data_IF_226026047372
#
_entry.id   IF_226026047372
#
_cell.length_a   1.000
_cell.length_b   1.000
_cell.length_c   1.000
_cell.angle_alpha   90.00
_cell.angle_beta   90.00
_cell.angle_gamma   90.00
#
_symmetry.space_group_name_H-M   'P 1'
#
loop_
_entity.id
_entity.type
_entity.pdbx_description
1 polymer ?
#
# COMPACT_ATOMS: atom_id res chain seq x y z
N UNK A 1 -49.85 33.42 -17.50
CA UNK A 1 -49.27 33.98 -16.92
C UNK A 1 -47.94 34.14 -17.13
N UNK A 2 -47.05 34.55 -18.06
CA UNK A 2 -46.50 35.84 -18.68
C UNK A 2 -45.40 36.09 -17.08
N UNK A 3 -43.95 35.96 -18.09
CA UNK A 3 -42.87 36.78 -17.66
C UNK A 3 -42.26 36.42 -16.70
N UNK A 4 -40.68 35.96 -16.05
CA UNK A 4 -40.01 37.09 -17.11
C UNK A 4 -38.49 36.43 -16.71
N UNK A 5 -37.65 36.49 -18.27
CA UNK A 5 -36.03 35.85 -18.24
C UNK A 5 -35.21 37.03 -17.96
N UNK A 6 -34.04 36.42 -17.20
CA UNK A 6 -32.72 37.55 -17.08
C UNK A 6 -31.42 36.26 -17.78
N UNK A 7 -31.46 36.91 -18.74
CA UNK A 7 -30.02 37.06 -19.32
C UNK A 7 -28.58 37.62 -19.11
N UNK A 8 -27.94 37.94 -18.68
CA UNK A 8 -26.82 38.47 -18.54
C UNK A 8 -25.94 38.24 -19.37
N UNK A 9 -25.56 38.89 -20.63
CA UNK A 9 -24.64 38.94 -21.02
C UNK A 9 -23.95 40.17 -20.88
N UNK A 10 -22.49 40.03 -20.46
CA UNK A 10 -21.33 41.20 -20.16
C UNK A 10 -20.08 40.78 -21.28
N UNK A 11 -19.61 41.17 -22.50
CA UNK A 11 -18.63 40.98 -22.86
C UNK A 11 -18.02 42.20 -23.29
N UNK A 12 -16.76 43.26 -23.03
CA UNK A 12 -16.10 43.93 -23.65
C UNK A 12 -14.47 43.45 -23.14
N UNK A 13 -13.97 43.53 -24.12
CA UNK A 13 -13.25 44.34 -25.49
C UNK A 13 -11.85 44.41 -24.75
N UNK A 14 -10.46 44.07 -24.82
CA UNK A 14 -9.62 43.87 -25.90
C UNK A 14 -9.00 45.42 -26.05
N UNK A 15 -7.47 44.91 -26.41
CA UNK A 15 -6.24 45.86 -26.69
C UNK A 15 -5.62 46.11 -25.86
N UNK A 16 -3.54 45.60 -25.57
CA UNK A 16 -2.92 45.84 -26.30
C UNK A 16 -2.33 46.98 -26.52
N UNK A 17 -0.81 46.57 -25.80
CA UNK A 17 0.41 47.95 -25.98
C UNK A 17 1.67 46.56 -26.58
N UNK A 18 1.55 46.71 -27.30
CA UNK A 18 3.04 46.27 -28.21
C UNK A 18 4.07 47.67 -27.81
N UNK A 19 5.09 47.94 -27.69
CA UNK A 19 5.64 48.77 -27.52
C UNK A 19 7.05 48.27 -27.71
N UNK A 20 7.41 48.72 -29.21
CA UNK A 20 8.66 48.24 -30.02
C UNK A 20 10.38 49.15 -29.35
N UNK A 21 11.16 48.21 -28.80
CA UNK A 21 12.30 48.67 -29.74
C UNK A 21 13.21 49.91 -29.53
N UNK A 22 13.93 49.56 -28.03
CA UNK A 22 15.31 50.71 -28.30
C UNK A 22 16.38 49.59 -28.22
N UNK A 23 17.19 49.55 -29.11
CA UNK A 23 18.62 48.89 -29.54
C UNK A 23 19.55 49.65 -28.76
N UNK A 24 20.30 49.18 -27.48
CA UNK A 24 21.22 50.00 -27.34
C UNK A 24 22.73 48.86 -27.10
N UNK A 25 23.22 48.66 -28.03
CA UNK A 25 24.75 47.77 -28.19
C UNK A 25 25.35 48.59 -27.25
N UNK A 26 25.54 47.71 -25.99
CA UNK A 26 26.86 47.56 -25.44
C UNK A 26 27.39 46.32 -25.11
N UNK A 27 28.71 46.25 -26.05
CA UNK A 27 29.41 45.06 -25.64
C UNK A 27 30.03 45.28 -23.87
N UNK A 28 29.52 43.92 -23.30
CA UNK A 28 30.16 43.46 -22.18
C UNK A 28 30.63 41.95 -22.75
N UNK A 29 32.09 42.10 -22.16
CA UNK A 29 32.95 40.65 -22.24
C UNK A 29 32.17 39.23 -21.89
N UNK A 30 33.05 38.15 -21.89
CA UNK A 30 32.80 37.17 -22.08
C UNK A 30 32.88 37.00 -19.96
N UNK A 31 31.44 36.61 -20.21
CA UNK A 31 31.39 35.89 -18.12
C UNK A 31 32.39 34.49 -18.48
N UNK A 32 33.34 34.49 -17.63
CA UNK A 32 33.90 32.71 -17.26
C UNK A 32 32.62 32.12 -16.68
N UNK A 33 32.64 31.13 -17.65
CA UNK A 33 32.09 29.81 -16.90
C UNK A 33 31.93 29.19 -15.80
N UNK A 34 31.38 29.68 -14.77
CA UNK A 34 31.46 29.29 -13.68
C UNK A 34 31.84 27.56 -13.59
N UNK A 35 32.69 26.80 -13.17
CA UNK A 35 32.51 25.24 -12.91
C UNK A 35 31.25 24.94 -12.81
N UNK A 36 30.66 24.25 -13.63
CA UNK A 36 29.35 23.14 -12.68
C UNK A 36 29.76 22.26 -12.17
N UNK A 37 29.70 22.59 -10.46
CA UNK A 37 29.86 21.64 -9.61
C UNK A 37 29.12 20.39 -9.93
N UNK A 38 29.37 19.73 -10.79
CA UNK A 38 29.63 17.67 -10.83
C UNK A 38 28.95 17.85 -8.96
N UNK A 39 28.00 17.54 -9.22
CA UNK A 39 27.44 17.38 -7.38
C UNK A 39 27.51 15.46 -7.44
N UNK A 40 28.89 15.25 -7.49
CA UNK A 40 29.42 13.91 -7.10
C UNK A 40 28.06 13.31 -6.26
N UNK A 41 27.75 12.27 -7.62
CA UNK A 41 26.00 11.36 -7.33
C UNK A 41 26.67 10.06 -6.17
N UNK A 42 28.14 10.08 -6.00
CA UNK A 42 28.56 8.79 -4.95
C UNK A 42 28.82 9.49 -3.94
N UNK A 43 27.84 10.25 -3.13
CA UNK A 43 27.51 10.07 -1.70
C UNK A 43 27.20 8.44 -1.54
N UNK A 44 28.17 8.44 -0.73
CA UNK A 44 28.20 6.80 -0.78
C UNK A 44 27.10 6.19 -0.06
N UNK A 45 26.04 5.65 -0.53
CA UNK A 45 24.92 4.77 -0.05
C UNK A 45 25.15 3.56 1.29
N UNK A 46 25.55 4.12 2.03
CA UNK A 46 25.87 3.47 3.56
C UNK A 46 24.95 1.80 3.35
N UNK A 47 25.75 0.89 3.27
CA UNK A 47 24.99 -0.18 3.28
C UNK A 47 23.99 -0.05 4.22
N UNK A 48 22.90 -0.89 3.81
CA UNK A 48 21.78 -0.55 5.13
C UNK A 48 22.63 -1.88 5.91
N UNK A 49 21.84 -1.37 7.81
CA UNK A 49 22.35 -2.45 8.31
C UNK A 49 21.49 -3.79 8.53
N UNK A 50 20.59 -3.85 7.84
CA UNK A 50 19.64 -4.72 7.63
C UNK A 50 19.45 -5.31 5.81
N UNK A 51 20.36 -5.52 5.07
CA UNK A 51 20.82 -5.76 4.19
C UNK A 51 20.88 -6.64 4.33
N UNK A 52 20.54 -7.38 4.74
CA UNK A 52 20.94 -8.91 5.14
C UNK A 52 19.77 -9.51 5.15
N UNK A 53 18.49 -9.01 6.16
CA UNK A 53 17.44 -9.41 5.96
C UNK A 53 16.64 -8.78 4.73
N UNK A 54 17.17 -7.62 4.32
CA UNK A 54 16.70 -7.36 2.47
C UNK A 54 16.35 -8.17 1.56
N UNK A 55 17.67 -9.03 1.58
CA UNK A 55 17.97 -10.13 0.38
C UNK A 55 17.15 -11.17 0.39
N UNK A 56 16.22 -11.50 1.85
CA UNK A 56 15.33 -12.64 2.07
C UNK A 56 14.14 -12.51 1.45
N UNK A 57 13.61 -11.20 1.24
CA UNK A 57 12.59 -10.82 0.47
C UNK A 57 12.77 -11.05 -1.06
N UNK A 58 11.90 -11.75 -1.78
CA UNK A 58 12.12 -11.77 -3.08
C UNK A 58 11.45 -10.41 -4.13
N UNK A 59 12.44 -9.72 -5.28
CA UNK A 59 11.91 -8.75 -5.87
C UNK A 59 10.46 -8.99 -6.24
N UNK A 60 9.65 -8.12 -6.44
CA UNK A 60 8.40 -8.48 -7.83
C UNK A 60 8.13 -7.36 -7.95
N UNK A 61 7.40 -7.33 -9.41
CA UNK A 61 6.90 -6.25 -10.37
C UNK A 61 5.14 -6.56 -10.40
N UNK A 62 4.11 -5.60 -10.29
CA UNK A 62 2.93 -6.04 -10.99
C UNK A 62 2.38 -5.13 -10.87
N UNK A 63 1.09 -4.83 -11.88
CA UNK A 63 0.07 -4.21 -11.98
C UNK A 63 -0.84 -4.18 -10.59
N UNK A 64 -1.10 -5.56 -10.53
CA UNK A 64 -2.48 -5.93 -9.49
C UNK A 64 -1.68 -7.23 -9.29
N UNK A 65 -1.84 -7.50 -7.04
CA UNK A 65 -1.23 -8.27 -6.41
C UNK A 65 -2.54 -8.51 -5.97
N UNK A 66 -3.42 -9.73 -6.49
CA UNK A 66 -3.73 -10.78 -4.93
C UNK A 66 -3.25 -11.07 -3.93
N UNK A 67 -3.60 -10.49 -2.63
CA UNK A 67 -3.08 -11.11 -1.72
C UNK A 67 -4.32 -12.30 -1.29
N UNK A 68 -4.26 -12.91 -0.68
CA UNK A 68 -4.91 -14.07 -0.12
C UNK A 68 -4.22 -14.96 1.11
N UNK A 69 -5.33 -15.19 2.12
CA UNK A 69 -5.00 -16.26 2.79
C UNK A 69 -5.50 -17.51 2.75
N UNK A 70 -4.63 -18.55 2.11
CA UNK A 70 -4.56 -19.69 2.15
C UNK A 70 -3.91 -20.27 2.51
N UNK A 71 -3.49 -21.58 3.87
CA UNK A 71 -3.25 -22.06 3.95
C UNK A 71 -2.52 -23.38 3.58
N UNK A 72 -3.61 -24.11 2.77
CA UNK A 72 -3.66 -25.09 2.03
C UNK A 72 -4.13 -25.84 1.07
N UNK A 73 -3.86 -24.51 0.23
CA UNK A 73 -3.97 -24.38 -1.31
C UNK A 73 -2.55 -25.01 -2.21
N UNK A 74 -2.73 -25.36 -3.23
CA UNK A 74 -1.21 -25.16 -4.39
C UNK A 74 -0.87 -23.49 -4.62
N UNK A 75 -1.41 -22.58 -3.74
CA UNK A 75 -0.94 -20.85 -3.87
C UNK A 75 0.42 -21.02 -2.80
N UNK A 76 1.47 -21.48 -3.17
CA UNK A 76 2.70 -21.02 -2.50
C UNK A 76 3.39 -20.05 -2.70
N UNK A 77 2.18 -18.80 -2.89
CA UNK A 77 2.67 -17.11 -3.58
C UNK A 77 3.69 -16.54 -2.14
N UNK A 78 2.76 -17.17 -0.77
CA UNK A 78 3.30 -16.31 0.20
C UNK A 78 3.74 -16.96 1.18
N UNK A 79 4.78 -18.23 0.52
CA UNK A 79 5.01 -19.48 1.63
C UNK A 79 6.18 -18.27 2.63
N UNK A 80 7.56 -17.40 1.63
CA UNK A 80 8.26 -16.39 1.93
C UNK A 80 9.53 -17.74 2.83
N UNK A 81 10.21 -16.82 3.07
CA UNK A 81 11.62 -17.57 3.60
C UNK A 81 11.21 -17.29 5.14
N UNK A 82 11.81 -18.13 5.87
CA UNK A 82 11.39 -17.81 7.48
C UNK A 82 12.51 -16.63 8.45
N UNK A 83 12.18 -15.73 8.98
CA UNK A 83 13.13 -15.17 9.81
C UNK A 83 13.77 -15.90 10.96
N UNK A 84 14.74 -14.96 11.36
CA UNK A 84 15.17 -15.63 12.39
C UNK A 84 14.45 -14.59 13.20
N UNK A 85 14.27 -15.05 14.97
CA UNK A 85 13.66 -14.40 15.84
C UNK A 85 14.60 -13.27 16.44
N UNK A 86 15.62 -12.39 15.97
CA UNK A 86 16.00 -11.70 16.20
C UNK A 86 15.79 -10.73 14.82
N UNK A 87 15.51 -11.73 13.65
CA UNK A 87 15.34 -10.20 12.39
C UNK A 87 13.81 -9.81 12.74
N UNK A 88 12.73 -10.95 12.96
CA UNK A 88 11.02 -10.63 13.23
C UNK A 88 11.18 -9.87 14.21
N UNK A 89 11.55 -9.58 15.16
CA UNK A 89 11.97 -8.54 16.71
C UNK A 89 12.37 -7.16 15.98
N UNK A 90 12.59 -6.67 14.38
CA UNK A 90 12.12 -5.53 13.98
C UNK A 90 11.07 -5.29 13.85
N UNK A 91 10.12 -6.17 13.12
CA UNK A 91 8.57 -5.81 12.81
C UNK A 91 7.90 -5.62 13.89
N UNK A 92 6.88 -4.34 13.62
CA UNK A 92 6.54 -3.55 15.16
C UNK A 92 4.70 -4.69 14.81
N UNK A 93 4.92 -6.23 15.64
CA UNK A 93 3.70 -7.21 16.08
C UNK A 93 3.37 -6.67 17.10
N UNK A 94 3.88 -6.15 18.04
CA UNK A 94 3.10 -5.48 18.94
C UNK A 94 3.34 -6.79 20.04
N UNK A 95 2.92 -8.19 19.93
CA UNK A 95 2.95 -9.23 20.79
C UNK A 95 4.18 -9.80 20.13
N UNK A 96 5.55 -10.16 20.77
CA UNK A 96 6.53 -11.11 20.58
C UNK A 96 6.71 -12.37 21.22
N UNK A 97 5.59 -12.47 22.02
CA UNK A 97 5.30 -13.71 22.70
C UNK A 97 4.73 -15.27 22.12
N UNK A 98 3.86 -14.46 20.94
CA UNK A 98 3.41 -15.63 20.60
C UNK A 98 4.55 -16.41 19.40
N UNK A 99 5.79 -16.35 19.29
CA UNK A 99 6.54 -17.18 18.77
C UNK A 99 6.56 -18.44 18.75
N UNK A 100 5.79 -19.01 17.73
CA UNK A 100 5.64 -20.57 17.57
C UNK A 100 7.16 -21.36 18.48
N UNK A 101 7.23 -21.21 19.45
CA UNK A 101 8.62 -22.09 20.36
C UNK A 101 9.90 -21.21 19.61
N UNK A 102 10.54 -21.95 19.09
CA UNK A 102 11.74 -21.64 18.69
C UNK A 102 12.08 -20.71 17.01
N UNK A 103 10.84 -20.50 16.41
CA UNK A 103 10.49 -20.34 15.23
C UNK A 103 9.58 -19.14 15.32
N UNK A 104 10.13 -17.79 14.49
CA UNK A 104 9.44 -16.91 14.57
C UNK A 104 8.21 -16.34 14.20
N UNK A 105 7.79 -17.62 12.99
CA UNK A 105 6.26 -17.53 12.22
C UNK A 105 6.62 -16.25 11.80
N UNK A 106 7.14 -15.71 11.05
CA UNK A 106 7.36 -14.56 10.27
C UNK A 106 8.11 -14.89 9.06
N UNK A 107 7.22 -14.69 7.66
CA UNK A 107 8.22 -15.45 6.33
C UNK A 107 8.53 -13.86 5.79
N UNK A 108 9.39 -13.68 5.32
CA UNK A 108 9.93 -12.54 4.41
C UNK A 108 9.34 -13.12 2.73
N UNK A 109 8.24 -12.56 2.12
CA UNK A 109 7.54 -13.15 1.11
C UNK A 109 8.39 -12.36 -0.16
N UNK A 110 8.29 -10.98 -0.38
CA UNK A 110 8.52 -10.28 -1.45
C UNK A 110 9.02 -8.79 -0.97
N UNK A 111 8.90 -7.94 -1.72
CA UNK A 111 10.22 -6.30 -1.88
C UNK A 111 10.07 -5.92 -3.35
N UNK A 112 9.20 -4.76 -2.80
CA UNK A 112 8.92 -3.61 -4.30
C UNK A 112 9.41 -2.19 -4.05
N UNK A 113 9.82 -1.57 -5.05
CA UNK A 113 10.00 -0.32 -4.87
C UNK A 113 8.77 0.93 -4.63
N UNK A 114 8.72 1.34 -3.63
CA UNK A 114 7.35 2.31 -3.68
C UNK A 114 7.98 3.48 -4.27
N UNK A 115 9.00 3.87 -3.47
CA UNK A 115 9.09 5.35 -4.19
C UNK A 115 11.10 5.22 -4.32
N UNK A 116 11.51 6.24 -4.20
CA UNK A 116 13.47 6.49 -4.15
C UNK A 116 13.64 6.55 -2.76
N UNK A 117 12.70 6.28 -1.53
CA UNK A 117 12.93 6.91 -0.59
C UNK A 117 12.03 5.22 0.19
N UNK A 118 11.15 5.06 -0.12
CA UNK A 118 10.65 3.59 0.52
C UNK A 118 10.76 2.28 -0.32
N UNK A 119 10.78 1.39 0.15
CA UNK A 119 10.16 0.21 0.34
C UNK A 119 9.19 -0.55 0.53
N UNK A 120 8.19 -1.34 0.02
CA UNK A 120 7.11 -2.55 0.28
C UNK A 120 8.15 -3.76 0.96
N UNK A 121 7.44 -3.85 1.48
CA UNK A 121 7.88 -5.73 2.30
C UNK A 121 6.55 -6.16 2.10
N UNK A 122 6.36 -7.52 1.18
CA UNK A 122 5.34 -8.14 2.07
C UNK A 122 5.95 -9.39 3.04
N UNK A 123 5.25 -9.66 4.04
CA UNK A 123 5.75 -10.82 5.05
C UNK A 123 4.54 -11.58 5.28
N UNK A 124 4.72 -12.83 5.34
CA UNK A 124 3.74 -13.64 6.15
C UNK A 124 3.90 -13.74 7.90
N UNK A 125 2.79 -13.07 8.75
CA UNK A 125 2.69 -13.00 10.04
C UNK A 125 1.85 -13.76 11.37
N UNK A 126 2.68 -13.98 12.13
CA UNK A 126 1.42 -14.70 12.78
C UNK A 126 0.07 -14.19 12.69
N UNK A 127 -0.85 -14.79 12.97
CA UNK A 127 -2.38 -14.40 13.32
C UNK A 127 -2.73 -15.49 14.98
N UNK A 128 -3.98 -15.31 14.93
CA UNK A 128 -4.08 -15.98 15.88
C UNK A 128 -3.90 -16.96 16.71
N UNK A 129 -4.20 -18.66 15.60
CA UNK A 129 -3.74 -19.89 15.85
C UNK A 129 -2.94 -20.25 14.60
N UNK A 130 -2.13 -19.03 13.74
CA UNK A 130 -1.15 -19.68 13.06
C UNK A 130 -0.78 -18.17 12.58
N UNK A 131 0.70 -18.62 11.80
CA UNK A 131 0.84 -17.53 10.48
C UNK A 131 -0.02 -17.20 8.81
N UNK A 132 -0.95 -17.12 9.92
CA UNK A 132 -2.24 -17.42 8.55
C UNK A 132 -2.57 -15.79 8.02
N UNK A 133 -1.41 -14.48 8.94
CA UNK A 133 -2.24 -13.59 7.80
C UNK A 133 -0.73 -12.84 6.82
N UNK A 134 -1.40 -12.06 6.39
CA UNK A 134 0.05 -11.25 5.28
C UNK A 134 0.08 -9.40 5.75
N UNK A 135 1.00 -9.17 5.80
CA UNK A 135 1.14 -7.68 6.21
C UNK A 135 2.08 -7.08 5.22
N UNK A 136 1.89 -5.32 4.95
CA UNK A 136 2.84 -4.71 4.07
C UNK A 136 3.03 -3.99 5.04
N UNK A 137 4.78 -4.11 5.11
CA UNK A 137 5.33 -3.34 6.09
C UNK A 137 6.21 -2.00 5.07
N UNK A 138 6.63 -0.84 5.65
CA UNK A 138 7.35 0.54 4.78
C UNK A 138 8.44 0.32 5.20
N UNK A 139 9.86 0.27 4.49
CA UNK A 139 11.29 0.44 4.61
C UNK A 139 11.77 1.73 4.71
N UNK A 140 11.94 2.26 5.34
CA UNK A 140 12.44 3.80 5.66
C UNK A 140 14.32 3.79 4.48
N UNK A 141 14.30 3.92 3.42
CA UNK A 141 15.88 3.80 2.84
C UNK A 141 17.15 4.40 3.30
N UNK A 142 16.27 6.22 3.67
CA UNK A 142 16.97 7.08 4.34
C UNK A 142 17.41 6.77 5.99
N UNK A 143 16.37 6.67 6.65
CA UNK A 143 16.05 6.20 8.31
C UNK A 143 17.00 4.69 8.51
N UNK A 144 16.63 4.04 7.38
CA UNK A 144 17.34 2.55 7.51
C UNK A 144 16.66 1.57 8.41
N UNK A 145 15.01 1.84 8.44
CA UNK A 145 14.24 1.55 9.52
C UNK A 145 13.08 1.08 8.60
N UNK A 146 12.64 0.00 9.62
CA UNK A 146 10.96 0.00 9.45
C UNK A 146 10.05 1.07 10.05
N UNK A 147 9.13 1.31 9.38
CA UNK A 147 8.17 2.40 9.82
C UNK A 147 7.38 1.48 10.89
N UNK A 148 6.79 2.18 11.81
CA UNK A 148 5.74 1.34 12.95
C UNK A 148 4.50 1.05 12.65
N UNK A 149 3.92 1.59 11.72
CA UNK A 149 2.40 0.97 11.28
C UNK A 149 2.86 -0.38 10.09
N UNK A 150 1.77 -0.82 9.73
CA UNK A 150 1.57 -2.30 8.82
C UNK A 150 0.16 -2.05 8.89
N UNK A 151 0.15 -2.48 7.18
CA UNK A 151 -1.05 -2.87 6.82
C UNK A 151 -1.44 -4.30 6.85
N UNK A 152 -2.43 -4.88 7.27
CA UNK A 152 -2.88 -6.17 7.19
C UNK A 152 -3.69 -6.08 5.42
N UNK A 153 -3.01 -7.33 4.76
CA UNK A 153 -3.49 -7.22 3.17
C UNK A 153 -4.18 -8.44 3.59
N UNK A 154 -4.20 -9.73 4.10
CA UNK A 154 -4.73 -10.55 4.56
C UNK A 154 -4.78 -11.51 5.76
N UNK A 155 -6.18 -11.92 6.50
CA UNK A 155 -5.97 -12.31 7.56
C UNK A 155 -7.34 -13.08 7.50
N UNK A 156 -7.43 -14.43 8.40
CA UNK A 156 -8.40 -15.18 8.50
C UNK A 156 -8.55 -15.69 10.11
N UNK A 157 -9.41 -15.40 10.53
CA UNK A 157 -9.64 -15.61 11.92
C UNK A 157 -11.28 -16.09 11.97
N UNK A 158 -11.00 -17.54 12.90
CA UNK A 158 -12.50 -17.48 13.49
C UNK A 158 -12.32 -18.07 15.33
N UNK A 159 -13.68 -17.47 15.56
CA UNK A 159 -13.62 -17.88 17.40
C UNK A 159 -14.81 -18.14 17.86
N UNK A 160 -15.37 -19.18 18.41
CA UNK A 160 -16.83 -19.18 19.12
C UNK A 160 -17.46 -18.34 18.24
N UNK A 161 -18.20 -19.15 17.03
CA UNK A 161 -18.85 -18.45 15.98
C UNK A 161 -18.89 -17.47 15.01
N UNK A 162 -17.72 -16.26 15.41
CA UNK A 162 -17.12 -15.35 15.05
C UNK A 162 -16.37 -15.88 13.82
N UNK A 163 -16.68 -14.83 12.88
CA UNK A 163 -15.04 -15.60 11.42
C UNK A 163 -15.17 -13.97 11.11
N UNK A 164 -14.05 -13.94 10.60
CA UNK A 164 -13.61 -12.58 9.87
C UNK A 164 -11.95 -13.28 9.21
N UNK A 165 -12.74 -12.20 7.76
CA UNK A 165 -11.51 -13.09 6.63
C UNK A 165 -11.29 -11.18 5.74
N UNK A 166 -10.00 -11.20 5.71
CA UNK A 166 -9.17 -9.84 4.60
C UNK A 166 -9.18 -10.91 3.40
N UNK A 167 -9.21 -10.34 2.02
CA UNK A 167 -9.01 -10.19 1.11
C UNK A 167 -8.14 -8.90 0.51
N UNK A 168 -7.01 -8.83 -0.08
CA UNK A 168 -6.80 -7.27 -0.65
C UNK A 168 -6.37 -7.59 -1.85
N UNK A 169 -6.34 -6.13 -3.12
CA UNK A 169 -5.42 -6.37 -4.28
C UNK A 169 -4.82 -4.83 -4.23
N UNK A 170 -3.49 -5.31 -4.02
CA UNK A 170 -2.31 -4.20 -3.98
C UNK A 170 -2.32 -4.00 -5.88
N UNK A 171 -2.34 -2.53 -5.99
CA UNK A 171 -2.73 -2.12 -7.25
C UNK A 171 -1.69 -0.57 -7.40
N UNK A 172 -1.08 -1.06 -8.73
CA UNK A 172 -0.04 -0.32 -8.66
C UNK A 172 -0.84 0.92 -10.20
N UNK A 173 -1.09 2.35 -9.72
CA UNK A 173 -1.28 3.58 -10.49
C UNK A 173 -0.63 3.36 -11.70
N UNK A 174 -1.29 4.35 -12.56
CA UNK A 174 -0.45 4.16 -14.08
C UNK A 174 0.15 5.29 -13.28
N UNK A 175 0.17 6.09 -12.51
CA UNK A 175 1.58 7.24 -11.59
C UNK A 175 1.98 6.77 -11.23
N UNK A 176 2.04 5.21 -11.16
CA UNK A 176 3.53 4.37 -10.22
C UNK A 176 2.73 4.95 -8.58
N UNK A 177 2.06 5.01 -8.27
CA UNK A 177 1.03 5.05 -6.97
C UNK A 177 0.89 4.00 -6.20
N UNK A 178 0.64 2.91 -5.17
CA UNK A 178 0.49 1.91 -4.75
C UNK A 178 -0.90 2.25 -3.74
N UNK A 179 -1.82 1.13 -4.05
CA UNK A 179 -3.04 1.60 -3.64
C UNK A 179 -3.28 0.32 -3.05
N UNK A 180 -3.96 -0.21 -1.94
CA UNK A 180 -4.93 -1.30 -1.46
C UNK A 180 -5.95 -1.46 -1.49
N UNK A 181 -6.86 -2.10 -2.63
CA UNK A 181 -8.61 -2.89 -2.30
C UNK A 181 -8.55 -3.54 -1.38
N UNK A 182 -9.24 -3.23 -0.20
CA UNK A 182 -9.26 -4.64 1.26
C UNK A 182 -11.01 -4.88 0.83
N UNK A 183 -11.09 -6.29 0.76
CA UNK A 183 -12.38 -6.93 0.80
C UNK A 183 -12.41 -7.39 2.38
N UNK A 184 -13.35 -7.11 3.48
CA UNK A 184 -13.41 -7.59 4.57
C UNK A 184 -14.70 -8.13 4.56
N UNK A 185 -15.00 -10.16 4.99
CA UNK A 185 -16.09 -10.26 5.50
C UNK A 185 -15.92 -10.94 7.09
N UNK A 186 -17.19 -10.49 7.73
CA UNK A 186 -17.41 -11.08 9.10
C UNK A 186 -18.61 -11.97 8.67
N UNK A 187 -18.74 -12.80 9.50
CA UNK A 187 -19.96 -13.74 9.92
C UNK A 187 -20.21 -14.12 11.26
N UNK A 188 -21.27 -14.18 11.78
CA UNK A 188 -21.59 -14.73 13.24
C UNK A 188 -22.32 -16.15 13.21
N UNK A 189 -22.03 -17.34 13.32
CA UNK A 189 -22.75 -18.36 13.40
C UNK A 189 -23.29 -18.77 14.97
N UNK A 190 -24.81 -18.80 14.36
CA UNK A 190 -25.43 -19.01 15.84
C UNK A 190 -25.84 -19.95 16.64
N UNK A 191 -25.44 -21.42 15.92
CA UNK A 191 -25.14 -23.13 15.75
C UNK A 191 -24.18 -22.92 17.17
N UNK A 192 -23.54 -22.08 17.71
CA UNK A 192 -22.22 -22.06 18.50
C UNK A 192 -23.30 -22.01 20.13
N UNK A 193 -24.23 -20.94 20.12
CA UNK A 193 -25.22 -20.40 21.42
C UNK A 193 -26.44 -21.81 21.71
N UNK A 194 -26.90 -21.94 20.21
CA UNK A 194 -27.96 -22.94 20.18
C UNK A 194 -27.79 -23.69 18.76
N UNK A 195 -27.63 -24.95 19.38
CA UNK A 195 -27.37 -26.31 17.98
C UNK A 195 -28.61 -26.15 17.29
N UNK A 196 -29.84 -25.54 17.20
CA UNK A 196 -30.84 -25.64 16.55
C UNK A 196 -31.06 -24.24 15.96
N UNK A 197 -29.86 -23.41 16.26
CA UNK A 197 -30.38 -21.88 15.58
C UNK A 197 -29.30 -22.15 14.59
N UNK A 198 -29.81 -22.23 13.42
CA UNK A 198 -28.63 -22.54 12.11
C UNK A 198 -28.71 -20.74 11.16
N UNK A 199 -29.21 -19.68 11.88
CA UNK A 199 -29.13 -18.44 11.58
C UNK A 199 -27.39 -18.00 11.16
N UNK A 200 -27.16 -16.93 10.47
CA UNK A 200 -25.61 -16.72 10.27
C UNK A 200 -26.28 -15.21 9.83
N UNK A 201 -25.11 -14.31 10.54
CA UNK A 201 -25.47 -12.79 10.22
C UNK A 201 -24.22 -12.33 9.46
N UNK A 202 -23.94 -11.89 8.74
CA UNK A 202 -22.92 -11.55 7.71
C UNK A 202 -22.88 -9.75 7.16
N UNK A 203 -21.59 -9.58 7.16
CA UNK A 203 -21.04 -8.48 6.90
C UNK A 203 -19.98 -7.86 5.78
N UNK A 204 -20.06 -7.50 4.84
CA UNK A 204 -19.42 -7.18 3.67
C UNK A 204 -18.67 -5.53 3.90
N UNK A 205 -17.79 -5.35 3.67
CA UNK A 205 -17.25 -3.80 3.91
C UNK A 205 -15.73 -4.19 2.50
N UNK A 206 -15.91 -3.38 1.90
CA UNK A 206 -14.56 -2.66 1.11
C UNK A 206 -14.29 -0.97 1.58
N UNK A 207 -12.82 -1.40 1.40
CA UNK A 207 -11.69 -0.29 1.95
C UNK A 207 -10.73 0.23 0.54
N UNK A 208 -10.12 1.26 0.76
CA UNK A 208 -9.53 1.54 -0.46
C UNK A 208 -8.16 2.17 0.08
N UNK A 209 -6.63 2.00 0.12
CA UNK A 209 -6.16 2.85 1.19
C UNK A 209 -4.53 2.85 0.31
N UNK A 210 -4.07 3.82 0.87
CA UNK A 210 -2.96 4.86 0.05
C UNK A 210 -1.68 3.89 1.03
N UNK A 211 -0.82 3.57 0.15
CA UNK A 211 -0.32 2.58 0.29
C UNK A 211 1.03 3.66 0.44
N UNK A 212 1.12 4.69 -0.21
CA UNK A 212 2.37 5.74 -0.23
C UNK A 212 2.25 6.18 0.86
N UNK A 213 1.99 6.25 2.00
CA UNK A 213 1.79 7.45 3.02
C UNK A 213 2.56 6.39 4.29
N UNK A 214 3.22 6.37 5.56
CA UNK A 214 3.63 5.75 6.79
C UNK A 214 2.16 5.30 7.54
N UNK A 215 1.33 6.55 7.25
CA UNK A 215 0.40 5.84 8.27
C UNK A 215 -1.16 4.83 7.55
N UNK A 216 -0.71 4.17 6.06
CA UNK A 216 -2.11 3.94 5.48
C UNK A 216 -3.44 4.51 5.41
N UNK A 217 -3.27 5.49 4.92
CA UNK A 217 -4.56 6.41 5.34
C UNK A 217 -5.86 5.34 4.25
N UNK A 218 -6.77 6.10 5.18
CA UNK A 218 -8.29 4.81 4.01
C UNK A 218 -8.55 6.21 3.10
N UNK A 219 -8.31 5.85 1.93
CA UNK A 219 -9.29 6.77 0.70
C UNK A 219 -10.49 7.16 0.30
N UNK A 220 -11.18 5.87 0.96
CA UNK A 220 -12.54 5.50 0.38
C UNK A 220 -13.15 4.15 1.61
N UNK A 221 -14.21 4.36 1.71
CA UNK A 221 -15.01 2.86 1.77
C UNK A 221 -16.36 2.86 1.76
N UNK A 222 -16.55 3.76 0.49
CA UNK A 222 -17.57 3.62 0.05
C UNK A 222 -17.45 1.87 -1.29
N UNK A 223 -18.34 0.94 -0.36
CA UNK A 223 -18.55 0.08 -0.98
C UNK A 223 -19.07 0.20 -2.38
N UNK A 224 -20.12 0.82 -2.44
CA UNK A 224 -21.10 0.77 -3.98
C UNK A 224 -19.59 1.53 -5.04
N UNK A 225 -19.23 2.39 -5.13
CA UNK A 225 -18.29 3.13 -5.41
C UNK A 225 -16.98 2.08 -5.88
N UNK A 226 -16.67 1.50 -4.88
CA UNK A 226 -15.38 0.31 -5.09
C UNK A 226 -15.80 -0.65 -5.75
N UNK A 227 -16.83 -1.46 -5.68
CA UNK A 227 -17.15 -2.38 -6.62
C UNK A 227 -17.56 -2.19 -8.12
N UNK A 228 -17.81 -0.73 -8.19
CA UNK A 228 -18.47 -0.48 -9.47
C UNK A 228 -16.89 -0.16 -10.21
N UNK A 229 -15.73 0.48 -9.38
CA UNK A 229 -14.42 1.23 -9.59
C UNK A 229 -13.64 0.04 -10.00
N UNK A 230 -13.53 -1.12 -9.30
CA UNK A 230 -12.71 -2.09 -9.58
C UNK A 230 -13.46 -3.52 -9.89
N UNK A 231 -14.69 -3.05 -10.57
CA UNK A 231 -15.58 -4.42 -11.08
C UNK A 231 -14.57 -5.37 -11.68
N UNK A 232 -13.44 -4.73 -12.51
CA UNK A 232 -12.80 -5.86 -13.46
C UNK A 232 -11.78 -6.89 -12.87
N UNK A 233 -11.09 -6.29 -11.61
CA UNK A 233 -10.23 -7.21 -10.29
C UNK A 233 -11.20 -8.05 -9.67
N UNK A 234 -12.60 -7.31 -9.11
CA UNK A 234 -13.20 -8.55 -8.64
C UNK A 234 -14.19 -9.60 -9.02
N UNK A 235 -14.06 -9.28 -10.01
CA UNK A 235 -14.62 -10.52 -11.70
C UNK A 235 -13.91 -11.88 -11.64
N UNK A 236 -12.48 -11.43 -11.62
CA UNK A 236 -11.04 -12.21 -12.02
C UNK A 236 -11.16 -13.50 -10.98
N UNK A 237 -11.98 -13.07 -9.67
CA UNK A 237 -11.89 -13.72 -8.06
C UNK A 237 -13.43 -15.36 -7.78
N UNK A 238 -14.07 -14.78 -9.02
CA UNK A 238 -15.23 -15.70 -8.97
C UNK A 238 -15.44 -16.94 -9.62
#
# INVERSE_FOLDING_TARGET
>A
MKRTNFAITLLILSQGIFLSCSSNAKKDTPKADEPVTQVDSSLFQKESVYAELLKKFKPISFDTLEVTYEYDTKDKRFKGQELTLKEAKIFPLGITENFFGKLSGVYACYQFPLDSTYIGLIARIPGEYDANSVGLFIFDRQKDQLLKEYLHLSVDFGDAGDVYGRTSWLIKSKNKQYQSLAYDYSAYYHEVEDTNDHTVDEWEEYYLFNCMSPKFDTISKNGTRLKKQFKRILKTVN
#
